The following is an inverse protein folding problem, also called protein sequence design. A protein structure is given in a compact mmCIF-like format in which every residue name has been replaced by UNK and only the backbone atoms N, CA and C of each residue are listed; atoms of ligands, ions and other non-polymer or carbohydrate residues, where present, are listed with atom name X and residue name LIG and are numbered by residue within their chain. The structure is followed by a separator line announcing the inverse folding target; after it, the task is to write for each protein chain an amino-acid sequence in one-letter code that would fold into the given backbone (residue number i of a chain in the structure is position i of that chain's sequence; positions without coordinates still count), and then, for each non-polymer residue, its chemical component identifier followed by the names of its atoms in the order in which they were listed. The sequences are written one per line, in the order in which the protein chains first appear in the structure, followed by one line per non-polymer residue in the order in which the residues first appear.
data_IF_757389074513
#
_entry.id   IF_757389074513
#
_cell.length_a   1.000
_cell.length_b   1.000
_cell.length_c   1.000
_cell.angle_alpha   90.00
_cell.angle_beta   90.00
_cell.angle_gamma   90.00
#
_symmetry.space_group_name_H-M   'P 1'
#
loop_
_entity.id
_entity.type
_entity.pdbx_description
1 polymer ?
#
# COMPACT_ATOMS: atom_id res chain seq x y z
N UNK A 1 4.79 7.32 -13.31
CA UNK A 1 4.91 7.87 -11.94
C UNK A 1 6.29 8.05 -11.47
N UNK A 2 6.75 9.06 -11.09
CA UNK A 2 8.10 9.78 -10.72
C UNK A 2 9.01 8.78 -9.47
N UNK A 3 9.80 8.05 -9.82
CA UNK A 3 10.32 7.11 -9.14
C UNK A 3 10.28 6.84 -7.43
N UNK A 4 10.63 8.60 -6.86
CA UNK A 4 10.26 9.40 -5.69
C UNK A 4 8.89 8.59 -4.67
N UNK A 5 8.18 8.01 -5.42
CA UNK A 5 7.03 7.51 -4.57
C UNK A 5 6.96 6.06 -4.56
N UNK A 6 7.83 5.16 -5.34
CA UNK A 6 8.19 3.91 -5.07
C UNK A 6 7.05 3.25 -5.16
N UNK A 7 5.99 3.49 -6.25
CA UNK A 7 4.97 3.18 -6.74
C UNK A 7 4.83 1.36 -7.42
N UNK A 8 4.47 0.33 -6.38
CA UNK A 8 4.88 -0.90 -6.82
C UNK A 8 3.81 -1.84 -6.50
N UNK A 9 3.57 -3.13 -6.78
CA UNK A 9 2.78 -4.25 -6.76
C UNK A 9 2.99 -4.83 -5.64
N UNK A 10 2.20 -5.02 -4.13
CA UNK A 10 2.61 -6.05 -3.01
C UNK A 10 2.48 -7.01 -3.63
N UNK A 11 3.17 -7.93 -2.61
CA UNK A 11 3.48 -9.81 -3.10
C UNK A 11 2.97 -10.15 -1.27
N UNK A 12 2.67 -11.28 -1.26
CA UNK A 12 2.32 -12.01 -0.16
C UNK A 12 1.24 -11.89 0.50
N UNK A 13 0.82 -11.88 2.07
CA UNK A 13 -0.65 -11.61 2.47
C UNK A 13 -1.56 -10.20 1.91
N UNK A 14 -0.39 -9.54 0.99
CA UNK A 14 -1.52 -8.06 0.54
C UNK A 14 -0.95 -8.30 -1.13
N UNK A 15 -1.00 -9.83 -1.85
CA UNK A 15 -1.06 -9.73 -3.35
C UNK A 15 -2.17 -8.75 -4.07
N UNK A 16 -1.65 -8.04 -5.16
CA UNK A 16 -2.42 -7.23 -5.90
C UNK A 16 -2.68 -5.79 -5.52
N UNK A 17 -2.45 -5.51 -4.14
CA UNK A 17 -2.53 -4.41 -3.70
C UNK A 17 -0.77 -3.28 -4.08
N UNK A 18 -1.12 -2.49 -4.80
CA UNK A 18 -0.31 -1.34 -4.89
C UNK A 18 0.03 -0.67 -3.41
N UNK A 19 1.87 -0.42 -3.24
CA UNK A 19 1.65 0.67 -2.59
C UNK A 19 2.42 1.55 -3.43
N UNK A 20 2.49 3.00 -1.84
CA UNK A 20 2.44 4.38 -2.76
C UNK A 20 3.19 5.14 -1.61
N UNK A 21 4.59 5.75 -1.70
CA UNK A 21 5.03 6.40 -0.43
C UNK A 21 4.50 7.80 -0.73
N UNK A 22 3.64 8.27 0.35
CA UNK A 22 3.27 9.84 0.01
C UNK A 22 4.40 10.53 1.10
N UNK A 23 4.98 10.33 2.08
CA UNK A 23 6.54 9.97 2.14
C UNK A 23 7.14 9.43 3.22
N UNK A 24 8.80 9.31 3.50
CA UNK A 24 9.30 7.91 3.62
C UNK A 24 8.81 6.87 4.71
N UNK A 25 7.91 7.73 5.66
CA UNK A 25 7.36 6.71 6.30
C UNK A 25 6.11 6.79 6.65
N UNK A 26 5.32 7.11 5.52
CA UNK A 26 4.01 7.42 5.20
C UNK A 26 3.43 6.59 3.91
N UNK A 27 2.78 5.35 4.04
CA UNK A 27 2.48 4.86 2.73
C UNK A 27 0.29 5.21 2.51
N UNK A 28 0.55 4.41 1.21
CA UNK A 28 -0.68 4.17 1.20
C UNK A 28 -0.86 2.50 0.09
N UNK A 29 -1.90 1.81 1.19
CA UNK A 29 -2.08 0.65 0.13
C UNK A 29 -3.21 1.07 -0.50
N UNK A 30 -3.48 0.74 -2.10
CA UNK A 30 -4.69 0.89 -2.72
C UNK A 30 -4.84 0.08 -3.51
N UNK A 31 -5.96 -0.54 -4.21
CA UNK A 31 -6.40 -1.43 -5.42
C UNK A 31 -6.87 -0.75 -6.34
N UNK A 32 -6.66 -0.92 -7.82
CA UNK A 32 -7.16 -0.69 -8.76
C UNK A 32 -7.78 -1.46 -10.16
N UNK A 33 -8.80 -0.72 -9.80
CA UNK A 33 -9.79 -1.74 -10.37
C UNK A 33 -10.16 -1.07 -12.28
N UNK A 34 -9.38 -1.64 -13.44
CA UNK A 34 -9.35 -0.75 -14.50
C UNK A 34 -10.25 -0.92 -15.47
N UNK A 35 -11.70 -2.02 -15.29
CA UNK A 35 -12.84 -2.55 -15.54
C UNK A 35 -13.65 -0.72 -15.44
N UNK A 36 -13.97 -0.95 -14.47
CA UNK A 36 -14.75 0.31 -13.59
C UNK A 36 -14.40 1.42 -13.41
N UNK A 37 -12.57 1.26 -13.49
CA UNK A 37 -12.16 2.48 -13.33
C UNK A 37 -12.15 3.56 -12.06
N UNK A 38 -12.27 2.21 -11.18
CA UNK A 38 -12.19 2.52 -9.50
C UNK A 38 -11.04 2.62 -8.94
N UNK A 39 -10.52 3.49 -8.19
CA UNK A 39 -9.48 3.01 -6.79
C UNK A 39 -9.60 3.11 -5.73
N UNK A 40 -9.82 2.05 -5.10
CA UNK A 40 -10.27 1.81 -4.04
C UNK A 40 -8.42 1.67 -2.97
N UNK A 41 -8.98 2.59 -1.93
CA UNK A 41 -8.18 3.03 -0.83
C UNK A 41 -8.24 1.98 0.40
N UNK A 42 -7.54 1.28 0.73
CA UNK A 42 -7.06 0.21 1.54
C UNK A 42 -6.66 0.72 3.00
N UNK A 43 -5.45 0.70 3.30
CA UNK A 43 -4.95 1.50 4.18
C UNK A 43 -4.28 2.13 4.00
N UNK A 44 -3.72 3.22 5.22
CA UNK A 44 -2.78 4.38 5.07
C UNK A 44 -1.92 4.28 6.68
N UNK A 45 -0.74 4.53 6.97
CA UNK A 45 0.06 4.50 8.07
C UNK A 45 1.75 4.21 7.73
N UNK A 46 2.39 4.01 8.44
CA UNK A 46 3.65 4.12 8.88
C UNK A 46 4.35 2.78 8.07
N UNK A 47 5.27 1.98 8.07
CA UNK A 47 5.35 0.89 7.74
C UNK A 47 5.23 -0.22 8.41
N UNK A 48 5.34 0.32 10.36
CA UNK A 48 4.67 -0.48 11.28
C UNK A 48 3.13 -0.92 10.91
N UNK A 49 2.51 0.12 10.82
CA UNK A 49 0.98 0.35 10.74
C UNK A 49 0.44 -1.22 10.33
N UNK A 50 0.72 -1.20 8.95
CA UNK A 50 0.54 -1.95 7.63
C UNK A 50 1.20 -3.45 7.67
N UNK A 51 2.61 -3.58 8.46
CA UNK A 51 3.09 -4.67 8.18
C UNK A 51 3.95 -5.01 9.11
N UNK A 52 4.01 -4.56 10.45
CA UNK A 52 3.94 -5.72 11.72
C UNK A 52 3.32 -6.97 11.90
N UNK A 53 3.15 -7.80 12.02
CA UNK A 53 2.48 -8.80 12.34
C UNK A 53 2.64 -8.04 13.79
N UNK A 54 1.32 -8.18 14.36
CA UNK A 54 0.74 -7.78 15.71
C UNK A 54 1.79 -8.86 16.86
N UNK A 55 2.61 -8.26 17.88
CA UNK A 55 2.68 -8.26 19.07
C UNK A 55 1.42 -9.27 19.73
N UNK A 56 0.76 -9.98 19.51
CA UNK A 56 -0.02 -10.69 20.62
C UNK A 56 0.75 -10.41 22.05
N UNK A 57 0.12 -9.55 22.18
CA UNK A 57 0.63 -9.44 24.05
C UNK A 57 -0.66 -10.19 24.47
#
# INVERSE_FOLDING_TARGET
MPLKYHNHLLTGDYNGYWECHINPNWLLLYEKDTEIRIISLYRTGTHADIFEKGKKR
#
